data_IF_586593327502
#
_entry.id   IF_586593327502
#
_cell.length_a   1.000
_cell.length_b   1.000
_cell.length_c   1.000
_cell.angle_alpha   90.00
_cell.angle_beta   90.00
_cell.angle_gamma   90.00
#
_symmetry.space_group_name_H-M   'P 1'
#
loop_
_entity.id
_entity.type
_entity.pdbx_description
1 polymer ?
#
# COMPACT_ATOMS: atom_id res chain seq x y z
N UNK A 1 -12.68 -14.36 9.89
CA UNK A 1 -12.70 -13.19 10.75
C UNK A 1 -11.60 -12.61 10.48
N UNK A 2 -10.99 -11.32 9.57
CA UNK A 2 -9.57 -11.40 9.70
C UNK A 2 -8.91 -10.35 10.92
N UNK A 3 -7.62 -11.96 11.03
CA UNK A 3 -6.45 -11.18 12.39
C UNK A 3 -6.19 -9.92 12.07
N UNK A 4 -6.49 -8.82 12.91
CA UNK A 4 -5.80 -7.55 12.45
C UNK A 4 -4.60 -7.31 13.07
N UNK A 5 -4.14 -8.33 14.20
CA UNK A 5 -3.08 -8.80 14.73
C UNK A 5 -2.05 -9.31 13.86
N UNK A 6 -2.74 -9.33 13.39
CA UNK A 6 -1.47 -10.57 12.84
C UNK A 6 -0.28 -9.40 11.93
N UNK A 7 0.73 -9.99 12.68
CA UNK A 7 2.16 -9.66 12.18
C UNK A 7 3.03 -9.96 11.48
N UNK A 8 3.73 -10.22 10.33
CA UNK A 8 4.81 -11.18 10.10
C UNK A 8 6.13 -10.90 10.85
N UNK A 9 7.07 -11.73 10.81
CA UNK A 9 8.11 -12.48 11.15
C UNK A 9 9.10 -11.32 11.25
N UNK A 10 9.76 -11.08 9.61
CA UNK A 10 10.04 -10.31 8.74
C UNK A 10 9.79 -9.99 7.50
N UNK A 11 9.89 -8.88 7.13
CA UNK A 11 9.88 -8.64 5.62
C UNK A 11 11.19 -8.88 4.89
N UNK A 12 12.22 -9.18 5.26
CA UNK A 12 13.49 -9.38 4.67
C UNK A 12 14.20 -10.47 4.96
N UNK A 13 15.19 -10.62 4.16
CA UNK A 13 16.15 -11.68 4.03
C UNK A 13 17.56 -11.53 4.31
N UNK A 14 18.40 -12.76 4.35
CA UNK A 14 19.84 -11.64 4.60
C UNK A 14 20.25 -11.47 3.10
N UNK A 15 19.38 -11.86 1.83
CA UNK A 15 19.64 -11.34 0.26
C UNK A 15 19.17 -10.10 0.41
N UNK A 16 17.94 -9.41 0.29
CA UNK A 16 17.09 -8.89 0.24
C UNK A 16 17.01 -7.64 1.28
N UNK A 17 17.01 -6.32 1.23
CA UNK A 17 16.15 -5.07 2.56
C UNK A 17 15.49 -4.35 1.78
N UNK A 18 15.03 -4.52 0.42
CA UNK A 18 14.11 -3.80 0.14
C UNK A 18 13.04 -5.12 -0.55
N UNK A 19 11.63 -5.01 -0.60
CA UNK A 19 10.71 -6.20 -0.73
C UNK A 19 9.47 -5.22 -1.55
N UNK A 20 8.78 -6.19 -2.09
CA UNK A 20 6.93 -5.71 -2.72
C UNK A 20 6.51 -6.26 -1.65
N UNK A 21 5.63 -5.16 -0.52
CA UNK A 21 4.85 -5.51 0.30
C UNK A 21 3.50 -5.72 -0.16
N UNK A 22 2.88 -4.61 -1.03
CA UNK A 22 1.38 -4.73 -1.58
C UNK A 22 1.63 -4.01 -2.84
N UNK A 23 1.00 -4.82 -3.54
CA UNK A 23 0.24 -4.36 -5.04
C UNK A 23 -0.67 -3.72 -4.81
N UNK A 24 -1.41 -2.35 -5.69
CA UNK A 24 -2.92 -2.08 -5.47
C UNK A 24 -2.98 -1.73 -6.91
N UNK A 25 -4.08 -2.11 -7.57
CA UNK A 25 -5.25 -1.73 -8.71
C UNK A 25 -6.22 -1.33 -8.10
N UNK A 26 -6.54 0.18 -8.99
CA UNK A 26 -7.58 0.89 -9.20
C UNK A 26 -8.53 0.99 -10.19
N UNK A 27 -9.42 -0.56 -10.27
CA UNK A 27 -10.47 -0.71 -11.37
C UNK A 27 -11.14 0.59 -11.76
N UNK A 28 -11.51 1.74 -10.73
CA UNK A 28 -12.40 2.46 -10.75
C UNK A 28 -12.07 3.70 -10.96
N UNK A 29 -10.45 3.73 -11.05
CA UNK A 29 -9.37 4.99 -11.78
C UNK A 29 -9.43 5.38 -12.79
N UNK A 30 -10.00 6.74 -13.36
CA UNK A 30 -9.75 6.90 -15.04
C UNK A 30 -8.49 5.71 -16.16
N UNK A 31 -7.46 5.46 -15.76
CA UNK A 31 -6.67 4.60 -16.47
C UNK A 31 -6.60 3.06 -15.77
N UNK A 32 -7.31 2.79 -14.99
CA UNK A 32 -6.82 1.39 -14.35
C UNK A 32 -5.40 1.25 -13.56
N UNK A 33 -5.78 2.60 -12.21
CA UNK A 33 -4.27 2.90 -11.43
C UNK A 33 -3.52 1.73 -10.79
N UNK A 34 -2.38 1.74 -11.01
CA UNK A 34 -1.31 0.68 -10.48
C UNK A 34 -0.41 1.09 -9.28
N UNK A 35 -0.44 1.06 -8.19
CA UNK A 35 0.33 1.11 -7.26
C UNK A 35 1.14 -0.12 -6.62
N UNK A 36 2.26 0.46 -6.54
CA UNK A 36 3.16 -0.76 -5.35
C UNK A 36 3.66 -0.23 -4.46
N UNK A 37 3.67 -0.82 -2.73
CA UNK A 37 4.05 -0.25 -2.11
C UNK A 37 5.63 -1.43 -1.71
N UNK A 38 7.04 -0.84 -1.58
CA UNK A 38 7.78 -1.04 -1.20
C UNK A 38 7.74 -0.85 0.27
N UNK A 39 8.61 -1.86 1.12
CA UNK A 39 9.67 -2.08 2.08
C UNK A 39 10.98 -1.57 2.15
N UNK A 40 11.86 -0.97 3.00
CA UNK A 40 13.38 -1.00 2.44
C UNK A 40 13.62 -0.74 3.99
N UNK A 41 14.69 -1.91 4.16
CA UNK A 41 15.22 -1.62 5.85
C UNK A 41 16.94 -0.71 4.97
N UNK A 42 16.39 0.55 5.93
CA UNK A 42 17.46 1.48 6.45
C UNK A 42 17.66 1.86 7.70
N UNK A 43 19.16 2.40 7.91
CA UNK A 43 19.52 2.81 9.39
C UNK A 43 18.82 2.43 10.62
N UNK A 44 18.32 0.80 10.78
CA UNK A 44 17.97 -0.19 11.63
C UNK A 44 16.41 0.13 11.51
N UNK A 45 15.31 0.80 10.84
CA UNK A 45 13.69 1.19 10.72
C UNK A 45 13.81 0.45 8.89
N UNK A 46 12.55 0.19 9.04
CA UNK A 46 11.55 -0.13 7.82
C UNK A 46 10.88 1.33 6.88
N UNK A 47 11.33 1.63 6.35
CA UNK A 47 10.69 2.68 5.98
C UNK A 47 9.84 2.56 4.54
N UNK A 48 8.60 2.96 4.21
CA UNK A 48 7.59 2.91 3.07
C UNK A 48 8.03 3.59 1.85
N UNK A 49 7.46 3.67 0.72
CA UNK A 49 7.58 4.20 -0.63
C UNK A 49 6.41 3.42 -0.95
N UNK A 50 5.91 4.78 -1.73
CA UNK A 50 4.79 4.32 -3.13
C UNK A 50 5.06 4.40 -4.08
N UNK A 51 5.02 3.57 -5.12
CA UNK A 51 5.70 4.15 -6.78
C UNK A 51 4.47 3.83 -7.77
N UNK A 52 3.95 4.47 -8.42
CA UNK A 52 3.23 4.14 -9.62
C UNK A 52 4.08 4.31 -11.29
N UNK A 53 3.31 4.26 -11.93
CA UNK A 53 3.58 3.98 -13.24
C UNK A 53 4.32 5.74 -13.66
N UNK A 54 3.61 6.86 -12.93
CA UNK A 54 3.38 8.19 -13.40
C UNK A 54 4.75 9.69 -13.14
N UNK A 55 5.33 8.61 -11.58
CA UNK A 55 6.12 9.03 -10.94
C UNK A 55 5.63 9.98 -10.12
N UNK A 56 4.45 10.29 -9.35
CA UNK A 56 3.89 11.08 -8.89
C UNK A 56 4.88 10.61 -7.40
N UNK A 57 4.96 11.58 -6.71
CA UNK A 57 5.17 11.47 -5.24
C UNK A 57 4.04 11.15 -3.67
N UNK A 58 3.74 9.83 -3.24
CA UNK A 58 2.84 9.72 -2.34
C UNK A 58 3.57 9.73 -0.43
N UNK A 59 2.53 10.43 0.19
CA UNK A 59 2.72 10.25 1.55
C UNK A 59 2.07 9.04 1.82
N UNK A 60 2.56 8.21 2.58
CA UNK A 60 2.17 7.48 3.59
C UNK A 60 2.56 7.36 5.05
N UNK A 61 1.39 6.73 5.62
CA UNK A 61 1.32 6.86 7.03
C UNK A 61 0.96 5.59 7.18
N UNK A 62 2.19 4.82 8.10
CA UNK A 62 3.39 5.10 8.55
C UNK A 62 4.24 5.40 7.70
N UNK A 63 4.85 6.59 7.60
CA UNK A 63 6.09 6.62 6.42
C UNK A 63 7.60 5.70 7.03
N UNK A 64 7.50 5.16 7.85
CA UNK A 64 8.42 4.34 8.48
C UNK A 64 7.64 3.51 9.78
N UNK A 65 8.93 2.41 10.22
CA UNK A 65 8.30 1.41 11.42
C UNK A 65 9.55 0.95 11.92
N UNK A 66 9.77 0.10 13.12
CA UNK A 66 10.66 -0.50 13.32
C UNK A 66 10.46 -1.76 13.54
N UNK A 67 9.11 -2.13 13.42
CA UNK A 67 9.40 -3.77 13.10
C UNK A 67 8.09 -3.67 12.03
N UNK A 68 7.66 -4.99 11.40
CA UNK A 68 6.64 -5.24 10.46
C UNK A 68 5.61 -4.97 11.29
N UNK A 69 4.58 -4.08 10.53
CA UNK A 69 3.59 -3.93 10.54
C UNK A 69 2.37 -4.49 10.86
N UNK A 70 1.45 -4.53 11.45
CA UNK A 70 -0.17 -5.54 11.31
C UNK A 70 -0.71 -5.60 10.36
N UNK A 71 -1.48 -6.20 10.30
CA UNK A 71 -2.38 -6.29 9.35
C UNK A 71 -3.48 -5.40 9.52
N UNK A 72 -3.29 -4.34 10.66
CA UNK A 72 -4.54 -3.38 10.81
C UNK A 72 -3.64 -2.30 10.11
N UNK A 73 -2.41 -2.06 10.18
CA UNK A 73 -1.31 -1.03 10.69
C UNK A 73 -1.17 -1.16 8.66
N UNK A 74 -1.11 -1.94 8.06
CA UNK A 74 -1.01 -2.20 6.87
C UNK A 74 -2.17 -1.77 5.65
N UNK A 75 -3.10 -2.13 6.41
CA UNK A 75 -4.42 -1.20 6.11
C UNK A 75 -5.02 0.00 6.08
N UNK A 76 -4.73 0.20 7.63
CA UNK A 76 -4.55 2.05 7.25
C UNK A 76 -3.77 2.81 6.56
N UNK A 77 -1.92 1.94 6.37
CA UNK A 77 -0.97 2.51 5.35
C UNK A 77 -1.48 2.89 3.67
N UNK A 78 -2.38 1.79 3.41
CA UNK A 78 -2.96 1.80 2.26
C UNK A 78 -4.00 2.66 2.16
N UNK A 79 -5.48 2.78 2.91
CA UNK A 79 -6.30 4.12 3.23
C UNK A 79 -5.70 5.26 3.36
N UNK A 80 -4.94 5.45 4.29
CA UNK A 80 -4.28 6.73 4.55
C UNK A 80 -3.26 7.11 3.28
N UNK A 81 -3.11 6.70 2.62
CA UNK A 81 -1.94 7.28 1.36
C UNK A 81 -2.61 8.11 1.06
N UNK A 82 -1.91 9.05 0.69
CA UNK A 82 -2.16 10.58 -0.06
C UNK A 82 -1.25 10.86 -0.89
N UNK A 83 -1.62 11.47 -2.36
CA UNK A 83 -1.07 12.40 -3.15
C UNK A 83 0.05 13.29 -2.92
N UNK A 84 0.67 13.62 -3.05
CA UNK A 84 1.56 14.92 -2.28
C UNK A 84 1.73 15.87 -3.80
N UNK A 85 0.64 16.89 -3.48
CA UNK A 85 0.10 17.94 -4.18
C UNK A 85 0.64 19.33 -3.90
N UNK A 86 1.93 19.45 -3.29
CA UNK A 86 3.02 20.93 -3.12
C UNK A 86 3.95 20.37 -4.29
N UNK A 87 4.05 19.62 -5.29
CA UNK A 87 5.68 19.20 -6.11
C UNK A 87 4.13 19.20 -7.49
N UNK A 88 3.31 19.57 -7.35
CA UNK A 88 2.39 19.56 -8.84
C UNK A 88 2.45 20.75 -9.48
N UNK A 89 3.53 21.31 -10.26
CA UNK A 89 3.28 22.00 -11.13
C UNK A 89 3.63 21.53 -12.59
N UNK A 90 2.49 21.10 -13.15
CA UNK A 90 2.52 20.00 -14.37
C UNK A 90 2.29 18.75 -14.35
N UNK A 91 1.84 18.10 -13.34
CA UNK A 91 1.69 16.88 -13.22
C UNK A 91 -0.24 16.63 -13.37
N UNK A 92 -0.51 15.33 -14.09
CA UNK A 92 -1.88 15.31 -14.27
C UNK A 92 -2.60 15.16 -12.81
N UNK A 93 -3.53 15.82 -12.51
CA UNK A 93 -4.08 15.67 -11.49
C UNK A 93 -4.93 14.04 -11.20
N UNK A 94 -4.15 13.37 -10.37
CA UNK A 94 -4.81 11.66 -10.63
C UNK A 94 -5.35 12.03 -9.09
N UNK A 95 -6.71 11.31 -10.25
CA UNK A 95 -7.91 11.09 -9.05
C UNK A 95 -8.07 9.22 -8.60
N UNK A 96 -7.53 8.67 -7.62
CA UNK A 96 -7.97 7.61 -6.74
C UNK A 96 -8.81 7.58 -6.34
N UNK A 97 -9.79 6.77 -7.58
CA UNK A 97 -11.31 6.18 -7.17
C UNK A 97 -11.17 4.68 -6.69
N UNK A 98 -12.72 4.90 -5.89
CA UNK A 98 -12.90 3.64 -5.40
C UNK A 98 -11.69 2.83 -4.31
N UNK A 99 -12.21 1.48 -4.61
CA UNK A 99 -11.17 0.74 -2.92
C UNK A 99 -10.49 -0.55 -3.82
N UNK A 100 -9.22 -0.53 -3.54
CA UNK A 100 -8.20 -1.02 -4.50
C UNK A 100 -8.69 -2.47 -4.17
N UNK A 101 -8.05 -3.35 -5.56
CA UNK A 101 -7.68 -4.71 -5.36
C UNK A 101 -6.37 -4.68 -5.29
N UNK A 102 -6.21 -5.87 -4.16
CA UNK A 102 -5.13 -5.68 -3.31
C UNK A 102 -4.79 -7.09 -3.21
N UNK A 103 -2.62 -7.20 -3.64
CA UNK A 103 -2.19 -8.48 -3.15
C UNK A 103 -1.20 -8.50 -2.15
N UNK A 104 -0.57 -9.24 -1.78
CA UNK A 104 0.51 -9.26 -0.78
C UNK A 104 0.88 -10.28 -0.53
N UNK A 105 2.45 -10.68 -0.73
CA UNK A 105 2.88 -12.26 0.01
C UNK A 105 2.70 -12.64 1.84
N UNK A 106 2.98 -10.95 2.19
CA UNK A 106 3.24 -10.70 3.56
C UNK A 106 1.96 -10.71 4.39
N UNK A 107 0.80 -10.36 3.77
CA UNK A 107 -0.55 -10.45 4.42
C UNK A 107 -1.72 -11.51 3.45
N UNK A 108 -1.66 -12.71 4.02
CA UNK A 108 -2.40 -13.34 3.32
C UNK A 108 -4.06 -13.36 3.54
N UNK A 109 -4.29 -12.35 4.37
CA UNK A 109 -6.13 -11.88 4.71
C UNK A 109 -6.44 -10.24 4.58
N UNK A 110 -5.18 -9.82 3.74
CA UNK A 110 -5.38 -8.12 3.05
C UNK A 110 -6.29 -8.41 1.86
N UNK A 111 -6.13 -9.58 0.65
CA UNK A 111 -7.11 -9.41 -0.47
C UNK A 111 -8.46 -9.61 0.21
N UNK A 112 -8.34 -10.52 1.40
CA UNK A 112 -10.33 -11.19 1.32
C UNK A 112 -10.74 -9.44 1.98
N UNK A 113 -9.86 -8.99 2.76
CA UNK A 113 -10.74 -7.86 3.60
C UNK A 113 -11.26 -6.49 2.74
N UNK A 114 -9.98 -6.28 1.55
CA UNK A 114 -10.33 -5.26 0.40
C UNK A 114 -11.33 -5.72 -0.81
N UNK A 115 -11.73 -7.21 -0.83
CA UNK A 115 -12.51 -7.64 -1.78
C UNK A 115 -13.76 -7.35 -1.00
N UNK A 116 -13.98 -7.92 -0.08
CA UNK A 116 -15.47 -7.45 1.33
C UNK A 116 -15.46 -6.23 1.21
N UNK A 117 -14.51 -5.32 0.77
CA UNK A 117 -14.42 -3.88 1.51
C UNK A 117 -15.27 -3.59 -0.11
N UNK A 118 -14.75 -4.01 -0.83
CA UNK A 118 -15.60 -3.44 -2.70
C UNK A 118 -16.49 -4.23 -2.78
N UNK A 119 -17.06 -5.67 -2.49
CA UNK A 119 -18.56 -6.12 -2.40
C UNK A 119 -19.67 -4.97 -1.46
N UNK A 120 -19.40 -4.59 -0.42
CA UNK A 120 -20.11 -3.92 0.46
C UNK A 120 -20.46 -2.13 -0.03
N UNK A 121 -19.20 -1.98 -1.15
CA UNK A 121 -19.50 -0.64 -1.78
C UNK A 121 -20.21 -0.55 -3.16
N UNK A 122 -20.26 -1.91 -3.47
CA UNK A 122 -21.26 -2.34 -4.97
C UNK A 122 -19.89 -2.23 -5.90
N UNK A 123 -18.80 -2.49 -5.67
CA UNK A 123 -17.73 -2.15 -6.79
C UNK A 123 -17.50 -3.75 -7.72
N UNK A 124 -17.98 -4.80 -7.46
CA UNK A 124 -17.83 -6.08 -7.22
C UNK A 124 -18.34 -6.67 -8.23
#
# INVERSE_FOLDING_TARGET
MADFKFRPDSYFSEEHNSVLLVKLHFPESTWGEQISIYAHFQEGKITFEAVDFYGNDYLLYPSFSWEPLTLEDVIYLIEGMQLNQDEIDGAMPLVLDGIPEVESDFYPQLQGYFSEKRKNFGLD
#
